data_IF_516150064703
#
_entry.id   IF_516150064703
#
_cell.length_a   1.000
_cell.length_b   1.000
_cell.length_c   1.000
_cell.angle_alpha   90.00
_cell.angle_beta   90.00
_cell.angle_gamma   90.00
#
_symmetry.space_group_name_H-M   'P 1'
#
loop_
_entity.id
_entity.type
_entity.pdbx_description
1 polymer ?
#
# COMPACT_ATOMS: atom_id res chain seq x y z
N UNK A 1 -18.98 1.08 -7.58
CA UNK A 1 -17.50 0.23 -8.64
C UNK A 1 -16.68 -0.40 -8.24
N UNK A 2 -16.20 -1.69 -7.89
CA UNK A 2 -15.32 -2.25 -7.36
C UNK A 2 -13.94 -2.03 -8.35
N UNK A 3 -12.93 -1.75 -7.60
CA UNK A 3 -11.88 -1.13 -7.90
C UNK A 3 -10.78 -2.24 -7.23
N UNK A 4 -9.58 -2.96 -7.83
CA UNK A 4 -8.33 -3.55 -7.28
C UNK A 4 -7.75 -2.85 -6.35
N UNK A 5 -6.99 -2.43 -5.10
CA UNK A 5 -6.43 -1.90 -4.47
C UNK A 5 -5.19 -2.04 -3.70
N UNK A 6 -4.19 -1.70 -3.88
CA UNK A 6 -2.85 -1.80 -3.31
C UNK A 6 -2.96 -0.69 -2.18
N UNK A 7 -2.58 -1.09 -1.11
CA UNK A 7 -2.63 -0.37 0.18
C UNK A 7 -0.83 -0.55 0.78
N UNK A 8 -0.41 -0.16 0.48
CA UNK A 8 1.24 -0.10 0.64
C UNK A 8 1.49 0.27 2.28
N UNK A 9 1.58 -0.55 3.30
CA UNK A 9 1.93 -0.01 4.48
C UNK A 9 1.34 -0.30 5.49
N UNK A 10 1.12 -1.20 6.47
CA UNK A 10 -0.01 -2.17 7.23
C UNK A 10 0.42 -1.22 8.97
N UNK A 11 0.36 -0.13 8.87
CA UNK A 11 0.71 0.44 10.41
C UNK A 11 -1.05 0.81 10.42
N UNK A 12 -1.22 1.76 11.96
CA UNK A 12 -2.53 2.09 12.20
C UNK A 12 -3.26 2.69 11.26
N UNK A 13 -2.82 3.91 10.47
CA UNK A 13 -3.63 4.19 9.08
C UNK A 13 -3.56 3.62 8.26
N UNK A 14 -2.79 3.02 7.88
CA UNK A 14 -2.79 2.05 6.31
C UNK A 14 -3.84 0.99 6.75
N UNK A 15 -3.83 -0.09 7.50
CA UNK A 15 -4.62 -0.73 7.74
C UNK A 15 -5.70 -0.52 7.92
N UNK A 16 -6.42 0.55 8.70
CA UNK A 16 -7.61 1.02 8.61
C UNK A 16 -8.21 1.43 7.30
N UNK A 17 -7.16 2.42 6.69
CA UNK A 17 -8.06 2.53 5.25
C UNK A 17 -8.10 1.64 4.92
N UNK A 18 -7.19 0.34 4.87
CA UNK A 18 -7.30 -1.29 3.56
C UNK A 18 -9.07 -1.90 3.59
N UNK A 19 -9.43 -1.50 5.63
CA UNK A 19 -10.66 -2.34 5.96
C UNK A 19 -11.60 -1.87 5.64
N UNK A 20 -11.44 -0.37 5.46
CA UNK A 20 -12.47 0.83 5.06
C UNK A 20 -12.87 0.47 3.62
N UNK A 21 -11.58 0.67 3.10
CA UNK A 21 -12.07 0.05 1.05
C UNK A 21 -12.52 -1.30 1.10
N UNK A 22 -12.38 -2.72 1.86
CA UNK A 22 -12.41 -3.44 1.47
C UNK A 22 -13.96 -3.89 1.58
N UNK A 23 -14.36 -3.16 3.08
CA UNK A 23 -15.91 -2.83 3.64
C UNK A 23 -16.89 -2.42 2.92
N UNK A 24 -16.26 -1.19 1.99
CA UNK A 24 -17.00 -0.73 0.83
C UNK A 24 -17.22 -1.33 -0.77
N UNK A 25 -16.87 -2.55 -0.47
CA UNK A 25 -16.86 -3.60 -1.87
C UNK A 25 -15.58 -3.33 -2.65
N UNK A 26 -14.63 -2.55 -2.42
CA UNK A 26 -13.26 -3.12 -3.54
C UNK A 26 -12.58 -4.30 -2.68
N UNK A 27 -11.50 -4.77 -3.94
CA UNK A 27 -10.71 -5.87 -3.79
C UNK A 27 -9.61 -5.50 -3.35
N UNK A 28 -9.08 -5.35 -1.99
CA UNK A 28 -8.25 -4.77 -1.57
C UNK A 28 -6.71 -5.99 -0.81
N UNK A 29 -5.71 -5.66 -1.30
CA UNK A 29 -4.75 -6.65 -0.62
C UNK A 29 -3.77 -5.26 -0.12
N UNK A 30 -3.41 -5.94 1.22
CA UNK A 30 -2.83 -4.92 2.22
C UNK A 30 -0.92 -5.16 2.39
N UNK A 31 -0.25 -5.05 1.86
CA UNK A 31 1.46 -4.93 1.76
C UNK A 31 2.05 -4.66 3.43
N UNK A 32 2.67 -5.93 4.09
CA UNK A 32 3.74 -5.48 5.03
C UNK A 32 4.83 -6.52 4.58
N UNK A 33 5.69 -5.39 5.29
CA UNK A 33 7.47 -6.15 4.73
C UNK A 33 7.52 -7.37 6.04
N UNK A 34 6.63 -6.97 7.05
CA UNK A 34 6.68 -8.39 8.32
C UNK A 34 5.71 -9.42 7.84
N UNK A 35 6.18 -10.29 7.81
CA UNK A 35 5.68 -12.16 7.62
C UNK A 35 4.85 -11.72 9.04
N UNK A 36 5.02 -11.67 10.24
CA UNK A 36 4.14 -11.82 11.28
C UNK A 36 3.51 -10.82 11.38
N UNK A 37 3.36 -9.87 10.54
CA UNK A 37 2.14 -9.05 10.44
C UNK A 37 1.27 -9.40 9.44
N UNK A 38 1.79 -10.47 8.59
CA UNK A 38 0.77 -10.17 6.98
C UNK A 38 -0.05 -11.73 8.28
N UNK A 39 0.81 -12.84 8.82
CA UNK A 39 -0.01 -13.56 9.15
C UNK A 39 -1.17 -13.88 10.25
N UNK A 40 -0.76 -12.53 11.27
CA UNK A 40 -1.52 -12.14 11.77
C UNK A 40 -2.91 -11.74 11.59
N UNK A 41 -2.85 -10.32 10.39
CA UNK A 41 -3.93 -10.03 9.77
C UNK A 41 -4.76 -11.20 9.24
N UNK A 42 -4.19 -12.07 8.00
CA UNK A 42 -5.03 -13.14 7.56
C UNK A 42 -5.47 -14.61 8.68
N UNK A 43 -4.50 -14.53 9.39
CA UNK A 43 -5.21 -15.59 10.33
C UNK A 43 -6.29 -15.43 11.26
N UNK A 44 -5.61 -14.39 11.96
CA UNK A 44 -6.48 -13.81 13.42
C UNK A 44 -7.50 -12.82 13.09
N UNK A 45 -7.69 -11.40 11.92
CA UNK A 45 -8.19 -10.50 11.09
C UNK A 45 -7.58 -9.59 12.62
N UNK A 46 -6.28 -9.33 13.20
CA UNK A 46 -6.54 -8.57 14.26
C UNK A 46 -4.85 -7.45 13.13
N UNK A 47 -4.67 -6.64 14.21
CA UNK A 47 -3.26 -5.88 13.89
C UNK A 47 -3.14 -5.12 15.61
N UNK A 48 -2.90 -5.89 16.22
CA UNK A 48 -2.64 -5.57 17.86
C UNK A 48 -1.65 -4.52 18.15
N UNK A 49 -0.53 -4.83 17.45
CA UNK A 49 0.74 -3.67 17.52
C UNK A 49 0.27 -2.07 17.41
N UNK A 50 -0.24 -1.85 16.44
CA UNK A 50 -0.87 -0.88 15.39
C UNK A 50 -2.57 -0.72 16.14
N UNK A 51 -3.39 -1.63 15.94
CA UNK A 51 -4.63 -0.92 16.47
C UNK A 51 -4.87 -2.05 16.99
N UNK A 52 -4.81 -1.88 18.88
CA UNK A 52 -5.60 -2.84 19.60
C UNK A 52 -6.70 -2.89 19.70
N UNK A 53 -7.42 -4.19 19.84
CA UNK A 53 -8.93 -4.54 20.54
C UNK A 53 -9.56 -4.33 18.83
N UNK A 54 -9.24 -4.08 17.36
CA UNK A 54 -9.99 -3.93 16.48
C UNK A 54 -9.75 -5.30 15.02
N UNK A 55 -10.91 -5.57 15.21
CA UNK A 55 -11.39 -6.89 14.26
C UNK A 55 -11.20 -6.77 13.05
N UNK A 56 -10.39 -6.66 11.39
CA UNK A 56 -10.55 -6.64 10.70
C UNK A 56 -11.71 -7.77 9.79
N UNK A 57 -11.85 -7.02 8.13
CA UNK A 57 -12.78 -7.70 7.37
C UNK A 57 -12.28 -9.25 7.36
N UNK A 58 -12.89 -9.79 7.51
CA UNK A 58 -12.70 -11.56 6.89
C UNK A 58 -12.09 -11.44 5.60
N UNK A 59 -12.16 -10.73 4.63
CA UNK A 59 -12.41 -11.10 3.46
C UNK A 59 -10.69 -9.72 2.85
N UNK A 60 -10.38 -9.11 3.94
CA UNK A 60 -9.08 -8.12 3.64
C UNK A 60 -7.97 -9.33 3.90
N UNK A 61 -7.53 -9.12 2.73
CA UNK A 61 -5.75 -10.00 2.57
C UNK A 61 -4.65 -9.23 2.90
N UNK A 62 -3.54 -9.55 3.48
CA UNK A 62 -2.28 -9.46 3.13
C UNK A 62 -1.49 -10.20 3.14
N UNK A 63 -0.10 -9.20 2.49
CA UNK A 63 0.70 -9.66 1.69
C UNK A 63 1.98 -9.17 2.07
N UNK A 64 3.06 -10.33 1.95
CA UNK A 64 4.72 -9.70 2.68
C UNK A 64 5.19 -9.52 1.20
N UNK A 65 4.79 -10.24 0.07
CA UNK A 65 5.21 -9.91 -1.85
C UNK A 65 4.62 -8.98 -2.04
N UNK A 66 5.60 -7.83 -2.18
CA UNK A 66 4.95 -6.92 -3.20
C UNK A 66 4.41 -6.64 -4.29
N UNK A 67 5.08 -7.50 -4.84
CA UNK A 67 4.37 -7.88 -6.52
C UNK A 67 3.21 -8.63 -6.69
N UNK A 68 3.01 -9.56 -5.60
CA UNK A 68 1.65 -10.48 -5.26
C UNK A 68 0.74 -9.38 -4.63
N UNK A 69 1.09 -7.87 -3.87
CA UNK A 69 0.39 -7.22 -3.51
C UNK A 69 -0.07 -6.22 -4.88
N UNK A 70 0.47 -5.48 -5.65
CA UNK A 70 -0.26 -5.07 -6.53
C UNK A 70 -0.52 -5.39 -8.25
N UNK A 71 -0.40 -6.86 -8.06
CA UNK A 71 -0.73 -7.84 -9.38
C UNK A 71 -2.11 -7.29 -9.33
N UNK A 72 -1.95 -6.93 -10.73
CA UNK A 72 -3.58 -6.36 -11.15
C UNK A 72 -4.21 -5.23 -10.60
N UNK A 73 -3.56 -4.34 -9.69
CA UNK A 73 -3.97 -3.11 -8.94
C UNK A 73 -4.59 -2.07 -10.01
N UNK A 74 -5.84 -1.76 -9.91
CA UNK A 74 -6.36 -0.22 -10.58
C UNK A 74 -5.45 0.74 -9.64
N UNK A 75 -5.63 1.04 -8.31
CA UNK A 75 -4.92 2.16 -7.78
C UNK A 75 -3.94 1.38 -6.56
N UNK A 76 -2.71 1.75 -6.58
CA UNK A 76 -1.83 1.84 -5.16
C UNK A 76 -1.44 2.94 -4.46
N UNK A 77 -1.91 2.77 -3.68
CA UNK A 77 -2.09 3.86 -2.30
C UNK A 77 -0.90 3.47 -0.90
N UNK A 78 -0.09 4.49 -1.30
CA UNK A 78 1.03 4.49 -0.60
C UNK A 78 0.68 5.38 1.18
N UNK A 79 0.91 4.52 2.42
CA UNK A 79 0.65 5.07 3.35
C UNK A 79 1.86 4.17 4.42
N UNK A 80 2.99 3.94 3.68
CA UNK A 80 4.31 3.76 4.55
C UNK A 80 4.86 4.80 4.74
N UNK A 81 5.57 4.63 5.85
CA UNK A 81 6.14 6.30 6.83
C UNK A 81 6.89 6.82 5.55
N UNK A 82 7.01 8.48 5.84
CA UNK A 82 7.65 9.46 4.67
C UNK A 82 8.82 8.91 4.71
N UNK A 83 9.56 8.75 5.51
CA UNK A 83 11.14 8.40 5.23
C UNK A 83 11.38 6.77 4.12
N UNK A 84 10.33 6.08 4.11
CA UNK A 84 10.04 5.00 3.12
C UNK A 84 9.65 4.86 1.80
N UNK A 85 9.07 5.96 1.66
CA UNK A 85 8.16 5.74 0.10
C UNK A 85 9.04 5.84 -0.90
N UNK A 86 10.41 6.49 -0.61
CA UNK A 86 11.39 6.94 -2.01
C UNK A 86 11.44 5.54 -2.30
N UNK A 87 11.92 4.99 -1.17
CA UNK A 87 12.60 2.98 -1.73
C UNK A 87 11.49 2.62 -1.85
N UNK A 88 10.08 2.10 -1.30
CA UNK A 88 9.44 1.46 -1.37
C UNK A 88 8.74 1.74 -3.00
N UNK A 89 8.58 2.72 -3.73
CA UNK A 89 8.37 3.09 -4.72
C UNK A 89 9.34 2.97 -5.67
N UNK A 90 10.33 2.57 -5.73
CA UNK A 90 11.59 2.62 -6.74
C UNK A 90 11.47 0.78 -6.75
N UNK A 91 11.06 -0.09 -5.58
CA UNK A 91 10.11 -1.53 -5.77
C UNK A 91 9.02 -1.53 -6.57
N UNK A 92 8.20 -0.60 -6.51
CA UNK A 92 7.05 -0.64 -6.88
C UNK A 92 7.34 -0.29 -8.36
N UNK A 93 8.47 0.35 -8.68
CA UNK A 93 8.57 0.91 -10.43
C UNK A 93 9.12 -0.51 -11.20
N UNK A 94 10.04 -1.09 -9.99
CA UNK A 94 10.46 -2.44 -10.55
C UNK A 94 9.73 -3.69 -11.29
N UNK A 95 8.35 -3.56 -10.30
CA UNK A 95 7.47 -4.36 -10.84
C UNK A 95 6.97 -4.04 -11.63
N UNK A 96 6.30 -2.85 -11.94
CA UNK A 96 5.59 -2.04 -13.28
C UNK A 96 5.78 -2.37 -14.23
N UNK A 97 7.39 -2.26 -14.43
CA UNK A 97 7.77 -2.13 -15.88
C UNK A 97 8.10 -3.62 -16.27
N UNK A 98 7.78 -4.51 -15.47
CA UNK A 98 7.39 -5.99 -15.91
C UNK A 98 6.16 -6.40 -16.05
N UNK A 99 5.10 -5.77 -15.51
CA UNK A 99 4.38 -6.20 -16.13
C UNK A 99 3.07 -5.19 -16.51
N UNK A 100 3.88 -4.23 -16.97
CA UNK A 100 3.10 -3.53 -17.95
C UNK A 100 1.42 -2.61 -17.70
N UNK A 101 1.61 -2.87 -16.28
CA UNK A 101 0.00 -1.93 -15.71
C UNK A 101 0.78 -0.43 -15.03
N UNK A 102 -0.45 0.31 -15.30
CA UNK A 102 -0.45 1.73 -15.44
C UNK A 102 -1.36 1.96 -14.20
N UNK A 103 -1.44 1.81 -13.08
CA UNK A 103 -2.13 2.19 -11.92
C UNK A 103 -2.50 3.37 -11.58
N UNK A 104 -3.52 4.06 -10.66
CA UNK A 104 -3.60 5.41 -10.48
C UNK A 104 -2.74 5.14 -9.19
N UNK A 105 -1.45 6.28 -9.06
CA UNK A 105 -0.73 6.48 -7.99
C UNK A 105 -1.45 7.09 -6.65
N UNK A 106 -2.11 6.93 -5.61
CA UNK A 106 -2.43 7.68 -4.25
C UNK A 106 -1.44 7.36 -3.35
N UNK A 107 -1.22 8.89 -2.37
CA UNK A 107 -0.74 8.31 -1.03
C UNK A 107 -0.97 8.98 -0.03
N UNK A 108 -1.39 8.97 0.92
CA UNK A 108 -1.51 9.25 2.39
C UNK A 108 -0.95 9.79 3.40
N UNK A 109 0.32 9.44 2.88
CA UNK A 109 1.20 10.02 3.90
C UNK A 109 1.38 11.63 4.24
N UNK A 110 2.03 11.93 5.33
CA UNK A 110 2.01 13.47 5.47
C UNK A 110 3.27 14.13 5.77
N UNK A 111 3.68 15.44 5.29
CA UNK A 111 4.89 16.00 5.48
C UNK A 111 5.93 15.94 4.27
N UNK A 112 7.35 16.29 4.23
CA UNK A 112 8.19 16.12 3.04
C UNK A 112 9.25 15.12 3.32
N UNK A 113 9.92 15.00 2.37
CA UNK A 113 11.07 14.07 2.30
C UNK A 113 12.12 15.02 3.19
N UNK A 114 12.59 14.11 4.46
CA UNK A 114 13.81 14.76 4.97
C UNK A 114 15.08 15.23 4.43
N UNK A 115 15.39 14.18 3.72
CA UNK A 115 16.93 15.01 3.00
C UNK A 115 16.74 16.39 1.78
N UNK A 116 15.36 15.94 0.85
CA UNK A 116 15.06 16.99 0.10
C UNK A 116 14.30 17.94 0.23
N UNK A 117 13.58 17.88 0.90
CA UNK A 117 12.86 18.81 1.18
C UNK A 117 11.62 18.46 0.40
N UNK A 118 11.14 17.89 -0.43
CA UNK A 118 10.40 17.49 -1.53
C UNK A 118 8.95 16.99 -0.81
N UNK A 119 8.34 17.35 -1.68
CA UNK A 119 6.55 16.95 -1.14
C UNK A 119 6.37 15.67 -1.47
N UNK A 120 5.52 14.92 -0.96
CA UNK A 120 6.01 13.04 -1.13
C UNK A 120 4.95 13.11 -2.73
N UNK A 121 4.29 13.91 -3.14
CA UNK A 121 3.74 13.82 -4.48
C UNK A 121 4.83 14.01 -5.71
N UNK A 122 5.84 15.00 -5.53
CA UNK A 122 7.41 14.61 -6.31
C UNK A 122 7.98 13.54 -6.08
N UNK A 123 8.03 13.37 -5.07
CA UNK A 123 8.99 11.85 -4.42
C UNK A 123 8.67 10.75 -5.26
N UNK A 124 7.31 10.67 -5.36
CA UNK A 124 6.82 9.13 -6.36
C UNK A 124 6.51 9.91 -7.65
N UNK A 125 6.93 11.12 -7.99
CA UNK A 125 6.72 10.74 -9.44
C UNK A 125 8.15 10.95 -9.96
N UNK A 126 9.07 11.29 -9.54
CA UNK A 126 10.74 11.13 -9.59
C UNK A 126 11.03 9.56 -9.96
N UNK A 127 10.10 8.69 -8.88
CA UNK A 127 10.71 7.15 -8.90
C UNK A 127 9.85 6.10 -9.58
N UNK A 128 8.50 6.87 -10.04
CA UNK A 128 7.33 6.03 -10.88
C UNK A 128 7.28 6.87 -12.26
N UNK A 129 7.62 6.56 -13.06
CA UNK A 129 8.17 7.14 -14.76
C UNK A 129 6.20 7.30 -15.01
N UNK A 130 6.02 8.44 -15.78
CA UNK A 130 4.53 8.80 -16.20
C UNK A 130 4.14 7.44 -17.30
N UNK A 131 4.87 6.81 -17.65
CA UNK A 131 4.48 5.63 -18.97
C UNK A 131 4.07 4.47 -17.84
N UNK A 132 4.44 4.75 -16.36
CA UNK A 132 3.82 3.26 -15.63
C UNK A 132 3.17 3.94 -14.72
N UNK A 133 2.09 4.83 -15.00
CA UNK A 133 1.26 5.20 -14.00
C UNK A 133 0.32 5.87 -15.05
N UNK A 134 -0.91 6.36 -14.04
CA UNK A 134 -2.05 7.14 -14.70
C UNK A 134 -2.13 8.39 -14.29
#
# INVERSE_FOLDING_TARGET
MMKKIAVLGAGSWGSILANLLDENGHSVRLWSYSPAQVTELNEQHTNERYVPDFKYSETLTAYSNLAQAIDGADVILFVVPTKAIREVAQQVTAVLAKTHQQPIIVHASKGLEQETHKRLSQVLAEEIPAELRQ
#
